data_IF_799008790406
#
_entry.id   IF_799008790406
#
_cell.length_a   1.000
_cell.length_b   1.000
_cell.length_c   1.000
_cell.angle_alpha   90.00
_cell.angle_beta   90.00
_cell.angle_gamma   90.00
#
_symmetry.space_group_name_H-M   'P 1'
#
loop_
_entity.id
_entity.type
_entity.pdbx_description
1 polymer ?
#
# COMPACT_ATOMS: atom_id res chain seq x y z
N UNK A 1 -21.01 5.95 -7.61
CA UNK A 1 -19.29 5.64 -7.38
C UNK A 1 -18.97 4.13 -7.91
N UNK A 2 -18.52 4.12 -9.09
CA UNK A 2 -18.14 2.96 -9.84
C UNK A 2 -17.08 2.56 -9.11
N UNK A 3 -16.23 1.60 -8.26
CA UNK A 3 -15.02 1.47 -8.04
C UNK A 3 -14.77 0.31 -9.04
N UNK A 4 -13.68 1.01 -10.17
CA UNK A 4 -13.68 -0.19 -11.08
C UNK A 4 -12.53 -0.90 -10.54
N UNK A 5 -13.10 -2.23 -9.74
CA UNK A 5 -12.31 -3.05 -9.32
C UNK A 5 -11.84 -4.06 -10.36
N UNK A 6 -11.18 -3.51 -11.74
CA UNK A 6 -10.35 -4.73 -12.73
C UNK A 6 -10.03 -5.83 -12.56
N UNK A 7 -10.83 -7.28 -12.38
CA UNK A 7 -10.56 -8.17 -11.71
C UNK A 7 -9.45 -8.59 -11.99
N UNK A 8 -8.65 -8.77 -11.28
CA UNK A 8 -7.46 -9.51 -10.69
C UNK A 8 -6.43 -8.38 -10.24
N UNK A 9 -6.78 -8.65 -8.08
CA UNK A 9 -5.27 -8.84 -7.58
C UNK A 9 -4.79 -10.29 -7.89
N UNK A 10 -3.46 -10.04 -8.41
CA UNK A 10 -2.69 -10.96 -8.73
C UNK A 10 -2.26 -11.15 -7.33
N UNK A 11 -2.89 -12.22 -6.46
CA UNK A 11 -2.16 -13.02 -5.10
C UNK A 11 -1.39 -14.25 -5.78
N UNK A 12 -0.24 -14.30 -4.84
CA UNK A 12 1.15 -14.95 -4.81
C UNK A 12 1.37 -15.31 -3.78
N UNK A 13 0.41 -16.78 -2.99
CA UNK A 13 0.71 -17.45 -2.13
C UNK A 13 1.86 -18.21 -2.26
N UNK A 14 2.91 -17.70 -1.40
CA UNK A 14 4.25 -18.16 -1.35
C UNK A 14 4.29 -19.52 -0.01
N UNK A 15 4.46 -21.11 -0.43
CA UNK A 15 4.48 -21.85 0.22
C UNK A 15 5.44 -21.91 1.88
N UNK A 16 4.06 -21.41 2.80
CA UNK A 16 4.47 -21.68 4.15
C UNK A 16 4.37 -20.05 5.15
N UNK A 17 3.33 -19.29 5.33
CA UNK A 17 2.72 -18.38 5.78
C UNK A 17 1.87 -17.58 5.34
N UNK A 18 0.87 -17.35 6.35
CA UNK A 18 -0.36 -16.31 6.26
C UNK A 18 -0.01 -15.53 5.67
N UNK A 19 0.02 -14.44 5.36
CA UNK A 19 0.75 -13.24 5.05
C UNK A 19 -0.45 -13.17 3.35
N UNK A 20 -1.04 -11.89 3.39
CA UNK A 20 -1.76 -11.18 2.75
C UNK A 20 -1.09 -10.71 2.33
N UNK A 21 -0.99 -10.03 0.71
CA UNK A 21 0.27 -8.79 0.18
C UNK A 21 -0.27 -8.20 -0.58
N UNK A 22 -0.33 -7.10 -0.10
CA UNK A 22 -1.31 -5.41 -1.43
C UNK A 22 -0.01 -5.93 -2.49
N UNK A 23 -0.58 -5.77 -3.36
CA UNK A 23 -0.06 -5.62 -4.72
C UNK A 23 0.83 -4.27 -5.19
N UNK A 24 -0.61 -3.80 -5.29
CA UNK A 24 -0.27 -2.42 -5.21
C UNK A 24 -1.72 -1.38 -5.20
N UNK A 25 -1.63 -0.24 -4.99
CA UNK A 25 -2.99 0.65 -4.57
C UNK A 25 -2.54 1.94 -4.52
N UNK A 26 -3.60 2.92 -5.19
CA UNK A 26 -3.13 4.27 -5.38
C UNK A 26 -4.89 4.76 -5.06
N UNK A 27 -4.44 6.20 -4.85
CA UNK A 27 -6.05 7.06 -4.71
C UNK A 27 -5.78 8.06 -5.27
N UNK A 28 -7.10 8.52 -5.61
CA UNK A 28 -6.93 10.30 -6.50
C UNK A 28 -6.56 11.02 -5.70
N UNK A 29 -5.26 11.63 -5.91
CA UNK A 29 -5.19 12.78 -5.45
C UNK A 29 -6.38 13.81 -4.64
N UNK A 30 -6.41 14.73 -3.67
CA UNK A 30 -7.65 15.50 -3.77
C UNK A 30 -7.52 15.87 -2.15
N UNK A 31 -8.73 16.73 -1.64
CA UNK A 31 -8.85 16.64 -0.08
C UNK A 31 -8.85 15.84 0.72
N UNK A 32 -9.26 14.43 0.13
CA UNK A 32 -9.79 12.72 0.84
C UNK A 32 -8.91 12.12 0.49
N UNK A 33 -7.71 12.16 -0.05
CA UNK A 33 -7.07 11.17 -0.08
C UNK A 33 -6.36 10.66 0.89
N UNK A 34 -6.53 11.31 1.81
CA UNK A 34 -5.97 10.37 3.09
C UNK A 34 -7.26 9.59 3.64
N UNK A 35 -8.53 9.67 3.57
CA UNK A 35 -9.87 8.96 3.83
C UNK A 35 -9.67 8.40 2.86
N UNK A 36 -9.37 8.54 1.81
CA UNK A 36 -9.47 7.06 0.75
C UNK A 36 -8.47 6.28 0.71
N UNK A 37 -7.45 6.75 1.43
CA UNK A 37 -5.99 5.81 1.66
C UNK A 37 -6.89 4.79 2.90
N UNK A 38 -6.98 5.25 4.19
CA UNK A 38 -7.31 4.51 5.17
C UNK A 38 -8.61 3.53 5.12
N UNK A 39 -9.52 3.81 3.34
CA UNK A 39 -10.89 2.86 3.39
C UNK A 39 -10.09 1.90 2.47
N UNK A 40 -8.63 2.24 1.93
CA UNK A 40 -8.20 1.24 0.82
C UNK A 40 -7.56 0.27 2.15
N UNK A 41 -6.83 0.79 2.79
CA UNK A 41 -6.22 -0.11 3.65
C UNK A 41 -7.01 -0.95 4.23
N UNK A 42 -8.19 -0.76 5.34
CA UNK A 42 -9.19 -1.25 5.76
C UNK A 42 -9.78 -2.41 5.17
N UNK A 43 -9.74 -2.21 3.47
CA UNK A 43 -10.65 -2.88 3.01
C UNK A 43 -9.39 -4.44 2.47
N UNK A 44 -8.32 -4.08 2.39
CA UNK A 44 -7.58 -5.38 1.90
C UNK A 44 -7.15 -5.81 3.64
N UNK A 45 -7.31 -5.47 5.20
CA UNK A 45 -7.50 -5.50 5.83
C UNK A 45 -8.56 -6.81 5.95
N UNK A 46 -9.89 -6.40 5.81
CA UNK A 46 -11.53 -7.12 6.06
C UNK A 46 -11.01 -8.48 4.63
N UNK A 47 -10.51 -8.01 3.58
CA UNK A 47 -9.93 -8.95 2.62
C UNK A 47 -9.18 -10.83 3.18
N UNK A 48 -8.27 -9.69 3.85
CA UNK A 48 -7.04 -10.64 4.73
C UNK A 48 -7.85 -11.36 5.29
N UNK A 49 -8.17 -10.97 6.21
CA UNK A 49 -9.08 -11.86 7.10
C UNK A 49 -10.05 -12.66 7.09
N UNK A 50 -11.07 -12.59 6.17
CA UNK A 50 -11.56 -12.89 5.17
C UNK A 50 -11.25 -14.25 4.72
N UNK A 51 -9.66 -14.26 4.17
CA UNK A 51 -8.97 -15.39 3.46
C UNK A 51 -7.99 -15.96 4.88
N UNK A 52 -9.12 -15.58 5.57
CA UNK A 52 -7.82 -16.30 7.15
C UNK A 52 -6.08 -16.07 6.84
N UNK A 53 -5.83 -14.74 6.38
CA UNK A 53 -4.34 -14.37 6.32
C UNK A 53 -4.00 -13.87 8.02
N UNK A 54 -2.76 -14.01 8.54
CA UNK A 54 -2.73 -13.51 10.10
C UNK A 54 -2.18 -12.52 10.01
N UNK A 55 -1.41 -12.00 8.83
CA UNK A 55 -0.20 -10.63 8.72
C UNK A 55 -1.08 -9.87 6.80
N UNK A 56 -1.30 -8.45 7.24
CA UNK A 56 -1.34 -7.75 5.93
C UNK A 56 0.03 -7.16 5.58
N UNK A 57 0.63 -6.99 4.45
CA UNK A 57 1.96 -6.76 4.25
C UNK A 57 1.93 -5.50 3.38
N UNK A 58 2.38 -4.33 2.88
CA UNK A 58 2.35 -2.93 2.04
C UNK A 58 3.16 -2.52 1.95
N UNK A 59 3.43 -2.50 0.72
CA UNK A 59 5.29 -1.80 0.40
C UNK A 59 4.56 0.04 -0.21
N UNK A 60 6.08 0.63 0.83
CA UNK A 60 5.31 2.16 0.36
C UNK A 60 7.06 2.87 0.38
N UNK A 61 7.08 3.51 -0.17
CA UNK A 61 8.33 4.71 -0.28
C UNK A 61 8.16 5.59 0.78
N UNK A 62 9.55 5.75 1.91
CA UNK A 62 9.60 6.37 2.64
C UNK A 62 9.96 8.16 1.88
N UNK A 63 9.51 8.12 0.78
CA UNK A 63 9.87 9.67 0.28
C UNK A 63 8.27 10.00 -0.08
N UNK A 64 7.06 9.49 0.72
CA UNK A 64 6.06 9.61 0.31
C UNK A 64 5.45 9.76 1.61
N UNK A 65 6.00 10.80 2.26
CA UNK A 65 5.62 11.03 3.63
C UNK A 65 4.46 10.60 4.21
N UNK A 66 3.39 11.16 3.31
CA UNK A 66 1.93 11.12 4.31
C UNK A 66 1.91 9.64 4.11
N UNK A 67 1.88 9.37 2.90
CA UNK A 67 1.20 7.48 2.84
C UNK A 67 2.12 6.64 3.77
N UNK A 68 3.69 6.63 3.76
CA UNK A 68 4.24 6.20 5.15
C UNK A 68 3.91 6.93 6.22
N UNK A 69 3.41 7.79 6.73
CA UNK A 69 2.98 8.26 8.04
C UNK A 69 1.53 7.68 8.43
N UNK A 70 0.59 7.69 7.57
CA UNK A 70 -0.88 6.69 7.10
C UNK A 70 -0.65 5.15 7.42
N UNK A 71 0.29 4.58 7.20
CA UNK A 71 0.64 3.24 7.32
C UNK A 71 0.76 2.84 8.68
N UNK A 72 1.96 3.53 9.07
CA UNK A 72 2.27 3.58 10.76
C UNK A 72 1.06 3.77 11.96
N UNK A 73 0.03 5.03 11.48
CA UNK A 73 -1.01 5.58 12.02
C UNK A 73 -2.23 3.91 11.77
N UNK A 74 -1.89 3.35 11.50
CA UNK A 74 -2.91 2.19 10.92
C UNK A 74 -1.95 0.62 11.31
N UNK A 75 -1.36 0.57 12.55
CA UNK A 75 0.02 -0.08 13.12
C UNK A 75 0.71 -0.70 12.09
N UNK A 76 0.66 -0.43 10.73
CA UNK A 76 1.80 -1.21 10.06
C UNK A 76 3.35 -0.96 10.62
N UNK A 77 4.42 -1.87 10.91
CA UNK A 77 5.77 -1.72 11.14
C UNK A 77 6.91 -2.01 9.61
N UNK A 78 7.77 -1.77 9.58
CA UNK A 78 8.84 -1.86 8.52
C UNK A 78 9.15 -3.14 9.28
N UNK A 79 9.17 -4.11 8.35
CA UNK A 79 9.83 -5.23 7.96
C UNK A 79 10.88 -5.72 7.41
N UNK A 80 10.90 -4.92 6.10
CA UNK A 80 11.61 -5.13 5.01
C UNK A 80 12.42 -3.74 4.96
N UNK A 81 13.45 -3.45 4.54
CA UNK A 81 13.95 -2.01 3.47
C UNK A 81 14.49 -2.00 2.51
N UNK A 82 14.15 -1.84 1.27
CA UNK A 82 14.36 -1.57 0.39
C UNK A 82 15.00 -0.17 -0.04
N UNK A 83 16.13 0.37 -0.92
CA UNK A 83 16.33 1.17 -1.37
C UNK A 83 15.90 1.74 -2.86
N UNK A 84 15.33 2.83 -3.08
CA UNK A 84 15.08 2.84 -4.55
C UNK A 84 15.99 4.38 -5.00
N UNK A 85 16.42 4.17 -5.98
CA UNK A 85 17.82 5.06 -7.06
C UNK A 85 17.01 5.74 -7.95
N UNK A 86 16.97 6.78 -7.38
CA UNK A 86 16.63 8.37 -8.79
C UNK A 86 17.99 8.47 -9.10
N UNK A 87 18.16 9.58 -10.56
CA UNK A 87 18.77 10.11 -10.92
C UNK A 87 18.99 11.02 -10.42
N UNK A 88 17.79 11.80 -9.39
CA UNK A 88 18.01 13.03 -8.81
C UNK A 88 16.94 13.12 -7.73
N UNK A 89 16.53 13.42 -6.41
CA UNK A 89 15.72 14.04 -5.78
C UNK A 89 14.50 14.62 -6.34
N UNK A 90 13.87 14.46 -7.45
CA UNK A 90 13.25 15.16 -7.97
C UNK A 90 11.77 15.15 -7.61
N UNK A 91 10.98 16.31 -7.54
CA UNK A 91 9.07 15.76 -7.11
C UNK A 91 8.66 14.44 -8.52
N UNK A 92 9.40 14.60 -9.28
CA UNK A 92 8.97 13.97 -10.33
C UNK A 92 9.02 12.44 -10.15
N UNK A 93 9.50 12.45 -9.24
CA UNK A 93 9.55 10.67 -8.73
C UNK A 93 8.57 10.23 -7.80
N UNK A 94 8.59 11.04 -6.24
CA UNK A 94 7.62 10.77 -5.20
C UNK A 94 7.17 12.44 -4.68
N UNK A 95 5.93 12.74 -4.19
CA UNK A 95 5.43 13.95 -3.50
C UNK A 95 4.61 13.00 -2.50
N UNK A 96 4.96 14.49 -1.62
CA UNK A 96 3.90 13.77 -0.06
C UNK A 96 2.61 13.85 -0.17
N UNK A 97 2.32 14.40 -1.46
CA UNK A 97 0.48 14.17 -1.46
C UNK A 97 0.06 12.97 -2.18
N UNK A 98 1.47 11.92 -2.80
CA UNK A 98 1.04 11.10 -2.95
C UNK A 98 0.25 9.45 -2.20
N UNK A 99 -0.53 9.04 -2.33
CA UNK A 99 -0.79 8.05 -1.65
C UNK A 99 -0.88 6.81 -2.24
N UNK A 100 -0.39 6.06 -1.90
CA UNK A 100 0.42 4.35 -3.33
C UNK A 100 0.90 3.70 -2.26
N UNK A 101 1.10 2.67 -2.33
CA UNK A 101 0.99 1.18 -2.33
C UNK A 101 2.04 0.49 -3.01
N UNK A 102 3.61 0.63 -3.09
CA UNK A 102 4.23 -0.11 -4.29
C UNK A 102 4.09 -1.82 -4.55
N UNK A 103 4.80 -2.12 -5.46
CA UNK A 103 4.79 -3.75 -5.50
C UNK A 103 6.22 -3.82 -5.06
N UNK A 104 6.19 -4.94 -4.24
CA UNK A 104 7.54 -5.55 -4.04
C UNK A 104 8.01 -6.39 -4.04
N UNK A 105 7.50 -7.22 -6.15
CA UNK A 105 8.28 -7.80 -6.20
C UNK A 105 9.70 -7.62 -6.67
#
# INVERSE_FOLDING_TARGET
MEISLSSRAIWSRRSGGDACYIKFGAVRPGPDAARGFSRLLAGCEQLAADRGASVLVAGANAGRDRAWTALAGQGFRPSLQGVAMHRDNDAGYHTSNCYVIDDWR
#
